data_IF_365101034452
#
_entry.id   IF_365101034452
#
_cell.length_a   1.000
_cell.length_b   1.000
_cell.length_c   1.000
_cell.angle_alpha   90.00
_cell.angle_beta   90.00
_cell.angle_gamma   90.00
#
_symmetry.space_group_name_H-M   'P 1'
#
loop_
_entity.id
_entity.type
_entity.pdbx_description
1 polymer ?
#
# COMPACT_ATOMS: atom_id res chain seq x y z
N UNK A 1 47.07 70.75 182.63
CA UNK A 1 46.08 71.65 182.66
C UNK A 1 45.71 71.76 181.05
N UNK A 2 44.31 71.21 180.38
CA UNK A 2 44.20 71.68 179.27
C UNK A 2 44.01 73.11 178.95
N UNK A 3 44.28 73.83 178.12
CA UNK A 3 44.47 75.31 177.42
C UNK A 3 42.77 75.82 177.45
N UNK A 4 42.54 76.67 177.95
CA UNK A 4 40.69 77.16 178.21
C UNK A 4 40.91 77.27 176.59
N UNK A 5 41.31 77.59 175.58
CA UNK A 5 40.98 78.26 174.53
C UNK A 5 40.69 76.76 173.55
N UNK A 6 40.57 75.75 173.71
CA UNK A 6 41.31 74.91 172.69
C UNK A 6 39.69 74.11 172.86
N UNK A 7 38.92 73.14 171.59
CA UNK A 7 37.89 72.50 171.86
C UNK A 7 38.20 71.73 171.94
N UNK A 8 36.91 71.37 172.62
CA UNK A 8 36.61 70.31 173.67
C UNK A 8 36.79 69.11 172.96
N UNK A 9 36.67 68.47 171.80
CA UNK A 9 36.81 67.18 171.61
C UNK A 9 37.56 66.70 170.70
N UNK A 10 37.97 67.37 169.71
CA UNK A 10 39.59 67.13 168.93
C UNK A 10 40.77 68.03 169.86
N UNK A 11 40.51 68.80 170.68
CA UNK A 11 42.12 69.61 171.11
C UNK A 11 42.91 70.26 170.93
N UNK A 12 42.54 69.89 169.01
CA UNK A 12 43.27 70.74 168.35
C UNK A 12 42.98 72.13 168.05
N UNK A 13 41.67 72.74 167.58
CA UNK A 13 41.17 73.97 166.78
C UNK A 13 40.48 74.79 168.17
N UNK A 14 40.88 75.95 168.00
CA UNK A 14 40.51 76.87 169.16
C UNK A 14 38.58 76.54 169.31
N UNK A 15 38.08 77.22 170.66
CA UNK A 15 37.00 77.36 170.48
C UNK A 15 36.21 78.37 170.01
N UNK A 16 35.09 78.35 169.52
CA UNK A 16 33.89 79.38 169.03
C UNK A 16 34.15 80.30 169.84
N UNK A 17 34.63 81.69 169.79
CA UNK A 17 34.66 82.98 170.39
C UNK A 17 33.45 83.49 170.76
N UNK A 18 33.03 83.87 171.63
CA UNK A 18 31.77 84.84 172.32
C UNK A 18 31.87 85.98 171.27
N UNK A 19 30.49 86.08 170.33
CA UNK A 19 30.34 87.69 170.03
C UNK A 19 29.98 88.64 170.46
N UNK A 20 30.04 89.84 170.32
CA UNK A 20 30.77 91.21 170.31
C UNK A 20 29.72 91.58 171.46
N UNK A 21 28.23 91.24 171.71
CA UNK A 21 27.46 91.07 172.66
C UNK A 21 27.55 90.53 174.32
N UNK A 22 28.75 89.95 174.66
CA UNK A 22 29.16 89.57 175.86
C UNK A 22 28.18 87.98 175.78
N UNK A 23 29.04 87.18 175.77
CA UNK A 23 28.61 85.52 175.77
C UNK A 23 29.64 84.44 176.40
N UNK A 24 29.03 83.61 177.02
CA UNK A 24 30.20 82.20 176.64
C UNK A 24 31.36 81.47 175.55
N UNK A 25 31.88 81.37 175.92
CA UNK A 25 32.53 80.81 174.68
C UNK A 25 31.84 79.47 174.60
N UNK A 26 32.21 78.98 173.15
CA UNK A 26 31.18 77.65 172.77
C UNK A 26 32.62 76.39 173.70
N UNK A 27 32.00 75.65 173.41
CA UNK A 27 32.61 73.92 173.86
C UNK A 27 33.90 73.21 172.85
N UNK A 28 33.09 73.84 171.35
CA UNK A 28 33.54 73.34 170.40
C UNK A 28 34.19 74.07 169.73
N UNK A 29 35.13 73.43 168.31
CA UNK A 29 35.64 74.05 167.69
C UNK A 29 34.34 73.92 165.81
N UNK A 30 34.75 74.89 165.10
CA UNK A 30 33.73 74.89 163.95
C UNK A 30 34.15 73.86 162.83
N UNK A 31 35.16 73.20 163.44
CA UNK A 31 36.13 72.34 162.04
C UNK A 31 35.26 71.52 161.30
N UNK A 32 34.88 71.47 160.24
CA UNK A 32 34.44 70.34 159.48
C UNK A 32 35.34 68.84 159.08
N UNK A 33 35.28 67.74 158.83
CA UNK A 33 35.92 66.52 158.96
C UNK A 33 35.55 66.03 157.42
N UNK A 34 33.94 66.06 157.08
CA UNK A 34 33.58 65.42 156.37
C UNK A 34 32.55 65.92 156.34
N UNK A 35 31.52 65.87 154.56
CA UNK A 35 30.02 66.59 154.69
C UNK A 35 29.29 64.56 154.14
N UNK A 36 28.16 65.12 155.25
CA UNK A 36 27.23 63.42 155.34
C UNK A 36 26.78 63.22 153.56
N UNK A 37 26.21 62.19 153.29
CA UNK A 37 25.80 61.91 151.98
C UNK A 37 24.48 62.79 151.33
N UNK A 38 23.85 63.37 152.70
CA UNK A 38 23.10 63.92 152.44
C UNK A 38 23.34 65.73 152.52
N UNK A 39 24.85 65.74 151.86
CA UNK A 39 25.63 66.92 152.23
C UNK A 39 25.61 68.02 153.40
N UNK A 40 25.78 67.48 154.58
CA UNK A 40 25.67 68.18 156.11
C UNK A 40 26.98 67.87 156.74
N UNK A 41 27.29 69.52 157.22
CA UNK A 41 28.83 69.19 157.33
C UNK A 41 28.72 68.58 158.87
N UNK A 42 29.75 67.56 158.84
CA UNK A 42 30.38 66.75 160.19
C UNK A 42 31.06 67.41 160.65
N UNK A 43 30.85 68.29 162.23
CA UNK A 43 31.47 69.34 162.49
C UNK A 43 32.14 68.48 163.84
N UNK A 44 32.76 68.65 165.04
CA UNK A 44 33.55 67.86 166.37
C UNK A 44 32.11 68.02 166.82
N UNK A 45 31.60 68.49 167.05
CA UNK A 45 30.04 68.90 167.76
C UNK A 45 29.12 67.82 167.51
N UNK A 46 28.87 67.44 166.31
CA UNK A 46 28.42 66.14 165.64
C UNK A 46 29.07 64.44 166.33
N UNK A 47 30.61 64.70 165.85
CA UNK A 47 31.02 63.67 166.58
C UNK A 47 31.33 63.90 167.71
N UNK A 48 31.19 64.52 168.70
CA UNK A 48 30.88 63.98 170.19
C UNK A 48 29.97 63.66 170.14
N UNK A 49 28.74 64.09 169.81
CA UNK A 49 27.35 63.22 169.69
C UNK A 49 27.02 62.10 169.56
N UNK A 50 27.33 62.06 168.06
CA UNK A 50 27.46 60.23 167.80
C UNK A 50 28.40 59.81 168.51
N UNK A 51 29.69 60.25 168.83
CA UNK A 51 30.48 59.26 169.91
C UNK A 51 29.53 58.77 171.47
N UNK A 52 29.19 60.19 171.49
CA UNK A 52 28.33 59.81 172.77
C UNK A 52 26.77 58.64 172.90
N UNK A 53 26.33 59.06 171.61
CA UNK A 53 24.92 58.05 171.07
C UNK A 53 25.78 56.46 170.37
N UNK A 54 26.89 56.38 170.61
CA UNK A 54 27.44 55.40 170.33
C UNK A 54 28.00 54.66 171.50
N UNK A 55 28.08 55.47 172.57
CA UNK A 55 28.52 55.00 173.80
C UNK A 55 27.18 54.76 174.63
N UNK A 56 26.00 55.65 174.54
CA UNK A 56 25.20 55.14 175.15
C UNK A 56 24.24 54.19 174.40
N UNK A 57 24.77 53.64 173.53
CA UNK A 57 23.79 52.77 172.97
C UNK A 57 24.45 51.58 173.13
N UNK A 58 26.39 51.42 173.44
CA UNK A 58 27.01 50.14 172.97
C UNK A 58 27.82 49.70 174.41
N UNK A 59 27.62 51.48 175.15
CA UNK A 59 28.79 50.98 176.35
C UNK A 59 30.56 50.89 175.88
N UNK A 60 31.02 50.68 177.21
CA UNK A 60 32.46 51.10 176.60
C UNK A 60 33.13 49.62 176.42
N UNK A 61 32.71 48.84 176.11
CA UNK A 61 33.05 47.64 175.39
C UNK A 61 32.31 47.16 173.94
N UNK A 62 33.33 48.58 173.14
CA UNK A 62 32.82 48.56 171.51
C UNK A 62 33.33 47.84 170.81
N UNK A 63 33.36 46.39 170.16
CA UNK A 63 34.59 45.93 169.27
C UNK A 63 35.05 46.56 168.30
N UNK A 64 35.91 47.02 167.55
CA UNK A 64 36.37 47.64 166.58
C UNK A 64 36.32 46.39 165.14
N UNK A 65 35.38 47.39 164.65
CA UNK A 65 35.55 46.88 162.85
C UNK A 65 36.47 46.73 162.22
N UNK A 66 37.25 45.91 161.77
CA UNK A 66 38.41 45.50 161.48
C UNK A 66 38.68 46.08 159.61
N UNK A 67 38.46 46.88 159.41
CA UNK A 67 38.74 47.59 157.79
C UNK A 67 39.27 46.53 157.48
N UNK A 68 40.55 46.42 157.22
CA UNK A 68 41.14 45.73 156.67
C UNK A 68 40.66 43.68 156.53
N UNK A 69 39.76 43.43 156.77
CA UNK A 69 39.03 42.19 156.60
C UNK A 69 37.97 41.92 155.97
N UNK A 70 37.54 43.62 155.76
CA UNK A 70 36.39 43.55 155.00
C UNK A 70 36.80 43.70 152.94
N UNK A 71 38.56 44.72 153.15
CA UNK A 71 39.09 44.85 152.15
C UNK A 71 39.55 43.39 151.51
N UNK A 72 40.05 42.27 152.46
CA UNK A 72 40.34 40.93 152.01
C UNK A 72 39.21 40.45 151.19
N UNK A 73 38.17 40.58 152.23
CA UNK A 73 36.73 39.67 151.23
C UNK A 73 36.69 40.29 150.19
N UNK A 74 36.52 41.41 149.88
CA UNK A 74 36.32 41.51 148.24
C UNK A 74 37.41 41.46 147.70
N UNK A 75 38.56 41.68 147.80
CA UNK A 75 39.41 40.88 146.68
C UNK A 75 39.86 39.31 146.67
N UNK A 76 39.12 38.87 147.75
CA UNK A 76 39.01 37.21 147.66
C UNK A 76 37.67 37.29 147.11
N UNK A 77 37.11 37.48 146.72
CA UNK A 77 35.69 37.53 145.82
C UNK A 77 36.14 37.99 144.49
N UNK A 78 36.93 38.74 144.07
CA UNK A 78 37.68 39.14 142.93
C UNK A 78 38.31 38.33 142.65
N UNK A 79 39.23 37.48 143.26
CA UNK A 79 40.31 36.74 143.11
C UNK A 79 39.40 35.30 142.62
N UNK A 80 38.05 35.13 142.90
CA UNK A 80 37.14 33.78 142.73
C UNK A 80 36.37 34.22 141.49
N UNK A 81 35.85 35.74 140.82
CA UNK A 81 35.41 35.83 139.80
C UNK A 81 35.79 36.28 138.79
N UNK A 82 37.08 36.65 138.90
CA UNK A 82 38.39 37.09 137.75
C UNK A 82 38.28 35.74 136.73
N UNK A 83 39.01 34.02 137.18
CA UNK A 83 39.01 33.39 136.71
C UNK A 83 38.01 33.01 136.12
N UNK A 84 36.62 33.35 136.52
CA UNK A 84 35.89 32.90 135.78
C UNK A 84 35.45 34.00 134.88
N UNK A 85 35.44 34.74 135.08
CA UNK A 85 35.47 35.60 133.46
C UNK A 85 36.27 35.60 132.57
N UNK A 86 37.64 35.02 133.13
CA UNK A 86 38.16 34.88 131.86
C UNK A 86 38.03 34.01 131.27
N UNK A 87 37.45 32.37 131.77
CA UNK A 87 36.41 31.32 130.94
C UNK A 87 35.62 31.55 130.42
N UNK A 88 34.63 32.74 130.60
CA UNK A 88 33.83 33.05 129.95
C UNK A 88 33.95 33.75 129.04
N UNK A 89 35.02 34.65 128.75
CA UNK A 89 35.36 35.00 127.45
C UNK A 89 36.12 34.42 127.02
N UNK A 90 36.94 33.10 127.11
CA UNK A 90 37.67 32.07 126.14
C UNK A 90 36.38 31.42 125.96
N UNK A 91 35.52 31.07 126.43
CA UNK A 91 34.12 30.23 126.09
C UNK A 91 33.70 31.41 125.05
N UNK A 92 33.39 32.64 125.05
CA UNK A 92 32.49 33.63 123.90
C UNK A 92 33.68 33.70 122.94
N UNK A 93 34.78 33.59 123.01
CA UNK A 93 35.73 33.28 122.15
C UNK A 93 35.72 32.08 120.71
N UNK A 94 36.06 31.62 121.64
CA UNK A 94 35.74 29.69 121.35
C UNK A 94 34.20 29.37 120.42
N UNK A 95 33.08 30.21 120.98
CA UNK A 95 32.20 30.03 120.53
C UNK A 95 31.56 30.72 119.55
N UNK A 96 32.38 32.15 119.44
CA UNK A 96 32.26 33.16 118.25
C UNK A 96 33.28 32.49 117.40
N UNK A 97 34.35 31.82 117.43
CA UNK A 97 35.48 31.55 116.50
C UNK A 97 34.61 29.95 115.98
N UNK A 98 33.97 29.13 117.15
CA UNK A 98 33.01 28.02 115.99
C UNK A 98 32.06 28.43 115.36
N UNK A 99 31.32 29.41 115.63
CA UNK A 99 30.04 29.70 115.01
C UNK A 99 30.77 30.36 113.73
N UNK A 100 31.66 31.01 113.61
CA UNK A 100 32.24 31.67 112.34
C UNK A 100 32.86 30.36 111.58
N UNK A 101 33.51 29.79 111.70
CA UNK A 101 33.50 28.47 111.14
C UNK A 101 32.34 27.58 110.84
N UNK A 102 31.34 27.39 111.36
CA UNK A 102 30.22 26.87 110.69
C UNK A 102 29.56 27.93 109.78
N UNK A 103 29.59 29.27 109.72
CA UNK A 103 29.10 30.10 108.80
C UNK A 103 30.25 29.93 107.86
N UNK A 104 31.69 29.84 107.38
CA UNK A 104 32.42 29.66 106.59
C UNK A 104 31.76 28.14 105.86
N UNK A 105 31.63 27.31 106.51
CA UNK A 105 31.55 25.56 106.07
C UNK A 105 29.91 25.83 105.40
N UNK A 106 29.08 27.01 105.99
CA UNK A 106 27.81 26.78 105.12
C UNK A 106 27.65 27.57 103.93
N UNK A 107 28.67 29.08 103.92
CA UNK A 107 29.19 29.72 102.81
C UNK A 107 29.68 28.88 101.56
N UNK A 108 30.67 28.39 102.40
CA UNK A 108 31.30 26.83 101.37
C UNK A 108 30.13 26.12 100.39
N UNK A 109 29.71 25.39 101.34
CA UNK A 109 28.76 24.48 100.59
C UNK A 109 27.42 25.00 100.03
N UNK A 110 27.42 26.27 100.40
CA UNK A 110 26.14 27.22 99.43
C UNK A 110 26.56 27.27 98.19
N UNK A 111 28.10 27.80 98.36
CA UNK A 111 28.70 28.12 96.66
C UNK A 111 29.15 26.60 96.11
N UNK A 112 29.35 25.67 96.78
CA UNK A 112 29.65 24.76 96.15
C UNK A 112 28.30 23.87 95.41
N UNK A 113 27.02 24.63 96.11
CA UNK A 113 25.88 24.24 95.36
C UNK A 113 25.64 24.48 94.55
N UNK A 114 25.76 26.12 94.29
CA UNK A 114 25.40 26.99 93.33
C UNK A 114 25.93 26.14 92.08
N UNK A 115 27.14 26.48 92.48
CA UNK A 115 28.36 25.41 91.34
C UNK A 115 27.78 24.66 90.97
N UNK A 116 27.24 23.57 91.50
CA UNK A 116 26.95 22.16 90.73
C UNK A 116 25.61 22.32 90.08
N UNK A 117 24.49 23.50 90.92
CA UNK A 117 23.48 23.63 90.13
C UNK A 117 23.35 24.37 89.00
N UNK A 118 24.76 25.42 88.66
CA UNK A 118 24.86 26.04 87.57
C UNK A 118 25.46 25.26 86.17
N UNK A 119 26.51 24.29 87.04
CA UNK A 119 26.97 23.28 86.22
C UNK A 119 26.25 21.90 85.28
N UNK A 120 24.95 21.49 86.08
CA UNK A 120 23.91 20.66 86.08
C UNK A 120 23.13 21.22 84.77
N UNK A 121 22.48 22.76 85.10
CA UNK A 121 21.78 23.39 83.98
C UNK A 121 22.40 23.90 83.07
N UNK A 122 24.35 24.10 83.03
CA UNK A 122 24.76 24.04 82.04
C UNK A 122 25.18 22.45 81.21
N UNK A 123 25.29 21.56 81.67
CA UNK A 123 24.86 20.71 80.98
C UNK A 123 23.56 20.15 80.46
N UNK A 124 22.47 20.30 80.95
CA UNK A 124 21.20 20.68 80.51
C UNK A 124 21.27 21.27 79.06
N UNK A 125 21.77 22.02 79.22
CA UNK A 125 21.54 23.08 78.04
C UNK A 125 22.14 22.58 76.98
N UNK A 126 23.42 21.98 77.24
CA UNK A 126 24.12 21.30 76.51
C UNK A 126 23.94 20.17 75.35
N UNK A 127 23.21 19.28 76.32
CA UNK A 127 22.57 18.01 75.85
C UNK A 127 21.43 18.52 75.44
N UNK A 128 20.39 19.33 75.33
CA UNK A 128 19.23 19.89 74.88
C UNK A 128 19.87 20.08 73.29
N UNK A 129 20.83 21.29 73.27
CA UNK A 129 21.44 21.41 72.20
C UNK A 129 21.52 20.79 71.21
N UNK A 130 22.79 19.17 71.69
CA UNK A 130 23.11 18.46 70.90
C UNK A 130 22.55 17.53 70.03
N UNK A 131 21.03 17.40 71.09
CA UNK A 131 19.94 16.72 70.61
C UNK A 131 18.86 17.40 68.94
N UNK A 132 19.55 18.94 69.18
CA UNK A 132 18.47 19.87 68.46
C UNK A 132 19.64 19.82 66.94
N UNK A 133 20.74 19.65 67.47
CA UNK A 133 21.92 19.65 66.38
C UNK A 133 21.74 18.27 65.67
N UNK A 134 21.55 17.23 66.48
CA UNK A 134 21.06 15.49 65.99
C UNK A 134 19.93 15.39 64.97
N UNK A 135 18.99 15.75 65.58
CA UNK A 135 17.63 16.24 64.78
C UNK A 135 17.84 16.48 63.88
N UNK A 136 18.58 18.21 63.55
CA UNK A 136 18.54 18.62 62.35
C UNK A 136 19.59 17.71 61.67
N UNK A 137 20.75 17.14 61.76
CA UNK A 137 21.49 16.47 61.27
C UNK A 137 20.84 15.53 60.37
N UNK A 138 20.00 13.87 61.05
CA UNK A 138 19.18 13.22 60.58
C UNK A 138 18.12 13.90 59.42
N UNK A 139 17.54 14.89 59.89
CA UNK A 139 16.61 15.54 58.38
C UNK A 139 17.68 15.83 57.25
N UNK A 140 18.57 16.28 57.68
CA UNK A 140 19.89 16.72 56.41
C UNK A 140 19.81 15.47 55.65
N UNK A 141 20.67 14.43 56.73
CA UNK A 141 20.28 13.26 56.01
C UNK A 141 19.44 12.27 55.41
N UNK A 142 18.47 12.26 55.90
CA UNK A 142 17.21 12.14 55.25
C UNK A 142 16.55 12.97 53.66
N UNK A 143 16.70 14.37 53.83
CA UNK A 143 16.38 14.63 52.72
C UNK A 143 17.22 15.10 51.61
N UNK A 144 18.81 13.75 51.72
CA UNK A 144 20.11 13.90 51.24
C UNK A 144 19.44 12.23 50.27
N UNK A 145 19.19 11.54 51.01
CA UNK A 145 19.09 10.42 50.38
C UNK A 145 17.58 10.17 49.65
N UNK A 146 16.47 11.24 50.03
CA UNK A 146 15.73 11.05 49.44
C UNK A 146 15.78 11.74 47.79
N UNK A 147 16.90 13.04 47.94
CA UNK A 147 16.99 13.58 46.79
C UNK A 147 18.56 12.44 46.11
N UNK A 148 18.88 11.62 46.50
CA UNK A 148 19.69 10.67 46.04
C UNK A 148 18.46 9.57 45.37
N UNK A 149 17.89 9.04 45.89
CA UNK A 149 17.01 7.90 45.66
C UNK A 149 16.10 8.75 43.67
N UNK A 150 15.67 9.79 44.39
CA UNK A 150 14.73 10.33 43.26
C UNK A 150 15.84 10.71 42.07
N UNK A 151 16.95 11.17 42.06
CA UNK A 151 17.71 11.28 41.39
C UNK A 151 18.47 10.04 40.16
N UNK A 152 18.32 8.71 40.94
CA UNK A 152 18.88 7.73 40.63
C UNK A 152 17.47 7.11 39.73
N UNK A 153 15.78 7.53 40.15
CA UNK A 153 14.76 7.25 39.59
C UNK A 153 14.48 7.93 38.38
N UNK A 154 15.30 9.13 38.14
CA UNK A 154 14.87 9.28 37.36
C UNK A 154 16.52 9.41 36.35
N UNK A 155 17.60 9.19 36.65
CA UNK A 155 18.62 9.03 35.63
C UNK A 155 18.01 7.05 35.08
N UNK A 156 17.42 6.48 36.00
CA UNK A 156 16.86 4.75 35.32
C UNK A 156 15.59 4.98 34.43
N UNK A 157 14.68 5.83 34.62
CA UNK A 157 13.39 6.70 33.51
C UNK A 157 14.25 6.93 32.31
N UNK A 158 15.31 7.99 32.20
CA UNK A 158 15.87 8.81 31.11
C UNK A 158 16.89 7.45 30.11
N UNK A 159 17.27 6.39 31.12
CA UNK A 159 17.95 5.57 30.30
C UNK A 159 17.09 4.41 29.36
N UNK A 160 16.22 3.86 30.26
CA UNK A 160 14.80 3.44 29.64
C UNK A 160 14.31 4.06 28.43
N UNK A 161 14.05 5.28 28.50
CA UNK A 161 13.54 6.14 27.62
C UNK A 161 14.52 6.25 26.25
N UNK A 162 15.75 6.16 26.42
CA UNK A 162 16.79 6.50 25.82
C UNK A 162 16.70 4.81 25.06
N UNK A 163 17.16 3.88 25.56
CA UNK A 163 16.84 2.63 25.45
C UNK A 163 15.61 2.43 24.15
N UNK A 164 14.12 2.94 24.36
CA UNK A 164 13.47 2.74 23.60
C UNK A 164 13.30 3.97 22.41
N UNK A 165 14.30 4.59 22.30
CA UNK A 165 14.13 5.43 21.47
C UNK A 165 15.06 5.00 20.33
N UNK A 166 16.42 4.20 20.81
CA UNK A 166 17.33 3.56 19.71
C UNK A 166 15.91 2.58 19.46
N UNK A 167 16.03 1.54 19.85
CA UNK A 167 14.94 0.22 19.36
C UNK A 167 13.74 0.92 18.61
N UNK A 168 12.69 2.40 18.77
CA UNK A 168 12.46 2.51 18.16
C UNK A 168 13.21 3.25 16.35
N UNK A 169 14.23 3.48 16.88
CA UNK A 169 15.33 4.05 15.04
C UNK A 169 15.51 2.87 14.53
N UNK A 170 15.46 1.90 15.16
CA UNK A 170 16.61 0.27 14.69
C UNK A 170 15.41 0.04 13.76
N UNK A 171 14.42 -0.16 14.56
CA UNK A 171 12.95 -0.62 13.82
C UNK A 171 12.52 0.35 12.77
N UNK A 172 12.33 1.29 12.57
CA UNK A 172 12.16 2.31 11.48
C UNK A 172 13.16 2.00 10.71
N UNK A 173 14.49 2.20 10.77
CA UNK A 173 15.67 1.63 9.62
C UNK A 173 15.30 0.61 9.57
N UNK A 174 14.83 -0.34 9.65
CA UNK A 174 14.47 -1.87 9.42
C UNK A 174 13.21 -2.00 8.07
N UNK A 175 12.51 -0.93 8.54
CA UNK A 175 11.49 -0.90 8.07
C UNK A 175 11.57 0.21 6.67
N UNK A 176 12.10 1.08 6.80
CA UNK A 176 12.58 1.95 5.80
C UNK A 176 13.79 0.94 5.01
N UNK A 177 14.25 -0.24 4.93
CA UNK A 177 14.96 -0.73 4.42
C UNK A 177 14.68 -2.00 3.77
N UNK A 178 13.53 -2.79 4.63
CA UNK A 178 12.55 -3.46 3.92
C UNK A 178 11.81 -2.78 2.66
N UNK A 179 11.19 -1.71 2.94
CA UNK A 179 10.30 -1.11 1.82
C UNK A 179 11.26 -0.36 0.70
N UNK A 180 12.55 -0.07 0.63
CA UNK A 180 13.66 -0.13 0.23
C UNK A 180 13.84 -1.27 -1.37
N UNK A 181 13.97 -2.26 -0.56
CA UNK A 181 14.04 -3.76 -0.91
C UNK A 181 12.62 -3.88 -1.91
N UNK A 182 11.78 -3.94 -1.19
CA UNK A 182 10.36 -3.67 -1.82
C UNK A 182 10.34 -2.72 -3.51
N UNK A 183 10.46 -1.77 -3.43
CA UNK A 183 10.59 -0.65 -4.51
C UNK A 183 11.77 -1.35 -5.86
N UNK A 184 12.67 -1.85 -4.96
CA UNK A 184 13.98 -2.21 -6.13
C UNK A 184 13.39 -3.59 -6.85
N UNK A 185 12.36 -4.63 -5.95
CA UNK A 185 11.85 -5.69 -6.15
C UNK A 185 10.88 -5.23 -7.43
N UNK A 186 9.85 -4.53 -7.28
CA UNK A 186 8.87 -3.88 -7.92
C UNK A 186 9.68 -2.89 -9.66
N UNK A 187 10.35 -1.99 -9.21
CA UNK A 187 10.97 -1.67 -10.38
C UNK A 187 12.26 -3.25 -11.23
N UNK A 188 12.34 -3.63 -10.70
CA UNK A 188 13.18 -4.80 -11.43
C UNK A 188 12.17 -5.77 -12.41
N UNK A 189 11.14 -6.14 -11.16
CA UNK A 189 9.71 -6.41 -12.31
C UNK A 189 8.78 -6.06 -12.97
N UNK A 190 9.01 -4.43 -13.19
CA UNK A 190 8.35 -3.44 -14.11
C UNK A 190 9.11 -3.37 -15.39
N UNK A 191 10.81 -3.60 -15.06
CA UNK A 191 11.59 -3.43 -16.54
C UNK A 191 11.97 -4.88 -16.78
N UNK A 192 11.60 -6.06 -16.18
CA UNK A 192 11.38 -7.33 -16.78
C UNK A 192 10.26 -7.34 -17.77
N UNK A 193 9.22 -7.25 -17.00
CA UNK A 193 8.21 -7.32 -18.04
C UNK A 193 7.68 -5.51 -19.46
N UNK A 194 8.73 -4.72 -19.15
CA UNK A 194 8.93 -3.88 -20.40
C UNK A 194 9.62 -4.50 -21.18
N UNK A 195 10.96 -5.34 -21.33
CA UNK A 195 11.63 -6.06 -22.14
C UNK A 195 10.57 -7.01 -22.86
N UNK A 196 10.22 -7.80 -21.34
CA UNK A 196 9.47 -9.07 -22.41
C UNK A 196 8.37 -8.54 -23.85
N UNK A 197 7.63 -7.49 -22.67
CA UNK A 197 6.59 -6.78 -23.71
C UNK A 197 7.13 -6.20 -25.59
N UNK A 198 7.99 -5.72 -24.72
CA UNK A 198 9.00 -5.64 -26.21
C UNK A 198 9.21 -6.57 -27.00
N UNK A 199 9.96 -7.32 -26.69
CA UNK A 199 10.34 -8.81 -27.63
C UNK A 199 9.31 -9.28 -27.98
N UNK A 200 8.25 -9.29 -27.26
CA UNK A 200 6.63 -9.81 -27.70
C UNK A 200 5.77 -8.89 -29.04
N UNK A 201 6.47 -7.43 -28.73
CA UNK A 201 5.73 -6.27 -29.97
C UNK A 201 6.62 -6.78 -31.36
N UNK A 202 8.10 -7.00 -30.89
CA UNK A 202 8.65 -7.40 -31.95
C UNK A 202 8.58 -8.27 -32.64
N UNK A 203 8.53 -9.47 -31.90
CA UNK A 203 7.88 -10.41 -32.93
C UNK A 203 6.92 -10.50 -33.84
N UNK A 204 5.87 -9.99 -32.74
CA UNK A 204 4.08 -9.91 -33.28
C UNK A 204 4.92 -8.89 -34.80
N UNK A 205 5.18 -8.28 -34.70
CA UNK A 205 5.54 -7.14 -35.67
C UNK A 205 6.37 -8.09 -36.99
N UNK A 206 7.24 -8.81 -36.37
CA UNK A 206 8.10 -9.67 -37.56
C UNK A 206 7.18 -10.70 -38.35
N UNK A 207 6.06 -11.18 -37.66
CA UNK A 207 5.02 -12.09 -37.69
C UNK A 207 4.06 -11.62 -38.81
N UNK A 208 3.87 -10.41 -38.57
CA UNK A 208 2.56 -9.48 -39.21
C UNK A 208 3.25 -8.85 -40.66
N UNK A 209 4.66 -8.32 -40.44
CA UNK A 209 5.80 -8.57 -41.61
C UNK A 209 5.90 -9.83 -42.53
N UNK A 210 5.57 -10.39 -41.95
CA UNK A 210 6.34 -12.04 -42.86
C UNK A 210 4.62 -12.34 -43.30
N UNK A 211 3.33 -12.21 -43.10
CA UNK A 211 2.24 -12.62 -43.57
C UNK A 211 1.67 -11.61 -44.69
N UNK A 212 2.23 -9.92 -44.32
CA UNK A 212 1.70 -9.22 -44.91
C UNK A 212 2.66 -9.76 -46.82
N UNK A 213 4.13 -10.45 -46.71
CA UNK A 213 4.53 -10.74 -47.88
C UNK A 213 4.01 -11.73 -48.27
N UNK A 214 3.79 -12.85 -47.38
CA UNK A 214 3.25 -13.65 -47.89
C UNK A 214 1.53 -13.56 -48.51
N UNK A 215 1.20 -12.97 -47.96
CA UNK A 215 -0.60 -12.69 -49.05
C UNK A 215 -0.07 -11.43 -50.36
N UNK A 216 0.80 -10.42 -50.11
CA UNK A 216 0.90 -10.34 -51.41
C UNK A 216 1.79 -11.30 -52.57
N UNK A 217 2.32 -11.83 -52.10
CA UNK A 217 2.48 -13.08 -52.93
C UNK A 217 2.15 -14.05 -53.20
N UNK A 218 0.69 -14.64 -52.61
CA UNK A 218 -0.34 -14.95 -52.83
C UNK A 218 -1.22 -14.19 -53.90
N UNK A 219 -1.40 -12.99 -53.55
CA UNK A 219 -2.01 -11.80 -54.28
C UNK A 219 -1.48 -11.90 -55.61
N UNK A 220 -0.07 -11.93 -55.79
CA UNK A 220 0.78 -11.66 -57.40
C UNK A 220 0.70 -13.18 -58.24
N UNK A 221 0.50 -14.09 -57.34
CA UNK A 221 0.28 -15.55 -57.82
C UNK A 221 -1.48 -15.56 -58.60
N UNK A 222 -2.44 -14.84 -57.40
CA UNK A 222 -3.57 -15.32 -58.14
C UNK A 222 -3.98 -14.36 -59.41
N UNK A 223 -3.36 -12.91 -59.72
CA UNK A 223 -3.15 -12.01 -60.63
C UNK A 223 -2.54 -12.80 -61.64
N UNK A 224 -1.84 -13.33 -61.59
CA UNK A 224 -0.87 -14.22 -62.86
C UNK A 224 -1.86 -15.63 -63.51
N UNK A 225 -2.34 -16.17 -62.62
CA UNK A 225 -3.14 -17.33 -62.76
C UNK A 225 -4.43 -16.92 -63.43
N UNK A 226 -4.80 -15.62 -63.20
CA UNK A 226 -6.28 -15.09 -63.57
C UNK A 226 -5.62 -14.70 -65.20
N UNK A 227 -4.42 -13.94 -65.29
CA UNK A 227 -4.07 -13.51 -66.88
C UNK A 227 -3.90 -14.81 -67.58
N UNK A 228 -3.09 -15.93 -67.18
CA UNK A 228 -3.11 -17.03 -68.22
C UNK A 228 -4.10 -17.57 -68.39
N UNK A 229 -5.22 -17.71 -67.40
CA UNK A 229 -6.89 -17.91 -67.43
C UNK A 229 -7.32 -17.12 -69.02
N UNK A 230 -7.16 -16.04 -68.22
CA UNK A 230 -7.57 -15.26 -70.02
C UNK A 230 -6.68 -15.01 -71.11
N UNK A 231 -5.81 -15.56 -70.98
CA UNK A 231 -4.91 -15.86 -72.29
C UNK A 231 -5.23 -17.00 -72.98
N UNK A 232 -5.82 -17.96 -72.05
CA UNK A 232 -5.91 -19.91 -72.18
C UNK A 232 -7.37 -19.57 -72.96
N UNK A 233 -8.63 -19.03 -72.33
CA UNK A 233 -9.54 -18.34 -72.97
C UNK A 233 -9.50 -18.21 -74.87
N UNK A 234 -8.45 -17.02 -74.69
CA UNK A 234 -8.14 -16.44 -76.02
C UNK A 234 -7.99 -17.07 -76.75
N UNK A 235 -6.79 -18.04 -76.64
CA UNK A 235 -6.63 -18.98 -77.58
C UNK A 235 -6.95 -19.94 -78.01
N UNK A 236 -8.14 -20.61 -76.89
CA UNK A 236 -8.99 -21.53 -77.42
C UNK A 236 -10.17 -20.94 -78.36
N UNK A 237 -10.39 -19.63 -78.02
CA UNK A 237 -11.37 -18.69 -78.74
C UNK A 237 -11.03 -19.21 -79.93
N UNK A 238 -10.18 -18.64 -80.54
CA UNK A 238 -9.19 -18.39 -82.24
C UNK A 238 -8.75 -19.90 -82.07
N UNK A 239 -8.30 -20.72 -81.63
CA UNK A 239 -8.50 -22.49 -81.79
C UNK A 239 -9.61 -22.91 -82.63
N UNK A 240 -10.96 -22.18 -81.57
CA UNK A 240 -12.11 -23.13 -81.79
C UNK A 240 -13.01 -22.34 -83.70
N UNK A 241 -12.57 -20.59 -83.56
CA UNK A 241 -12.32 -20.10 -85.18
C UNK A 241 -11.82 -20.28 -86.02
N UNK A 242 -10.40 -20.80 -85.61
CA UNK A 242 -9.84 -21.61 -86.76
C UNK A 242 -10.27 -22.95 -87.32
N UNK A 243 -10.81 -23.46 -86.20
CA UNK A 243 -11.35 -25.34 -86.54
C UNK A 243 -12.92 -24.74 -87.03
N UNK A 244 -13.72 -23.95 -86.75
CA UNK A 244 -14.78 -23.41 -87.37
C UNK A 244 -15.02 -23.13 -88.92
N UNK A 245 -13.80 -22.18 -89.06
CA UNK A 245 -13.47 -21.94 -90.86
C UNK A 245 -12.90 -23.15 -91.39
N UNK A 246 -11.85 -23.80 -90.89
CA UNK A 246 -11.66 -24.92 -91.54
C UNK A 246 -12.87 -26.07 -92.24
N UNK A 247 -13.79 -26.44 -90.99
CA UNK A 247 -14.99 -27.14 -91.37
C UNK A 247 -15.49 -26.57 -92.17
N UNK A 248 -15.81 -25.08 -91.98
CA UNK A 248 -16.76 -24.48 -93.24
C UNK A 248 -16.43 -24.52 -95.08
N UNK A 249 -14.91 -24.84 -94.36
CA UNK A 249 -13.85 -24.48 -95.77
C UNK A 249 -14.72 -25.92 -96.43
N UNK A 250 -14.40 -26.92 -95.87
CA UNK A 250 -14.28 -28.14 -95.93
C UNK A 250 -15.84 -28.65 -96.38
N UNK A 251 -16.76 -27.80 -95.88
CA UNK A 251 -18.06 -28.48 -96.30
C UNK A 251 -18.50 -27.76 -97.77
N UNK A 252 -17.95 -26.60 -97.62
CA UNK A 252 -18.60 -25.82 -98.87
C UNK A 252 -17.50 -26.79 -100.35
N UNK A 253 -15.72 -27.27 -100.02
CA UNK A 253 -15.90 -28.13 -100.65
C UNK A 253 -16.12 -29.43 -101.25
N UNK A 254 -16.60 -30.12 -100.26
CA UNK A 254 -17.78 -31.22 -100.51
C UNK A 254 -18.89 -30.83 -101.33
N UNK A 255 -19.90 -29.96 -100.73
CA UNK A 255 -20.84 -29.12 -101.59
C UNK A 255 -20.45 -28.97 -102.91
N UNK A 256 -19.34 -28.23 -103.40
CA UNK A 256 -18.82 -28.21 -104.86
C UNK A 256 -18.24 -29.58 -105.71
N UNK A 257 -17.62 -30.31 -105.09
CA UNK A 257 -17.40 -31.64 -105.55
C UNK A 257 -19.02 -32.18 -105.44
N UNK A 258 -19.57 -32.00 -104.84
CA UNK A 258 -21.52 -32.74 -104.98
C UNK A 258 -22.26 -32.11 -105.83
N UNK A 259 -22.06 -31.04 -106.01
CA UNK A 259 -22.68 -30.12 -107.21
C UNK A 259 -22.01 -30.70 -108.63
N UNK A 260 -20.34 -30.67 -108.46
CA UNK A 260 -19.46 -31.09 -109.81
C UNK A 260 -20.17 -32.63 -110.44
N UNK A 261 -20.35 -33.49 -109.60
CA UNK A 261 -20.88 -35.08 -109.54
C UNK A 261 -21.93 -34.83 -110.03
N UNK A 262 -23.25 -33.69 -109.64
CA UNK A 262 -24.42 -34.05 -110.16
C UNK A 262 -24.27 -33.61 -111.28
N UNK A 263 -24.13 -32.17 -111.86
CA UNK A 263 -23.60 -31.97 -112.91
C UNK A 263 -23.09 -32.61 -114.21
N UNK A 264 -21.98 -33.65 -113.67
CA UNK A 264 -21.51 -34.01 -114.85
C UNK A 264 -22.54 -35.78 -114.84
N UNK A 265 -23.12 -36.17 -113.91
CA UNK A 265 -24.55 -37.20 -113.80
C UNK A 265 -25.35 -36.43 -114.79
N UNK A 266 -26.26 -35.37 -114.25
CA UNK A 266 -27.08 -34.76 -115.30
C UNK A 266 -26.31 -34.75 -116.74
N UNK A 267 -25.30 -34.60 -117.12
CA UNK A 267 -24.57 -34.24 -118.31
C UNK A 267 -24.63 -35.78 -118.97
N UNK A 268 -23.92 -36.53 -118.32
CA UNK A 268 -24.13 -37.70 -118.77
C UNK A 268 -25.72 -38.47 -118.77
N UNK A 269 -26.44 -38.35 -117.91
CA UNK A 269 -27.98 -38.31 -118.74
C UNK A 269 -28.39 -37.69 -119.92
N UNK A 270 -27.85 -36.56 -119.67
CA UNK A 270 -28.67 -35.53 -121.14
C UNK A 270 -27.77 -36.60 -122.68
N UNK A 271 -26.28 -36.86 -122.68
CA UNK A 271 -26.26 -37.33 -123.29
C UNK A 271 -26.70 -38.79 -123.80
N UNK A 272 -26.55 -38.98 -122.75
CA UNK A 272 -27.27 -40.66 -123.36
C UNK A 272 -28.96 -40.13 -123.49
N UNK A 273 -29.76 -39.50 -123.19
CA UNK A 273 -31.02 -39.48 -124.30
C UNK A 273 -30.93 -38.55 -125.35
N UNK A 274 -29.79 -38.09 -125.77
CA UNK A 274 -29.60 -37.64 -127.08
C UNK A 274 -29.25 -39.21 -127.86
N UNK A 275 -28.35 -39.31 -127.49
CA UNK A 275 -27.81 -40.77 -127.98
C UNK A 275 -29.23 -41.98 -128.52
N UNK A 276 -30.05 -42.11 -127.28
CA UNK A 276 -31.12 -43.00 -127.26
C UNK A 276 -32.07 -42.28 -128.11
N UNK A 277 -32.34 -40.88 -128.34
CA UNK A 277 -33.24 -40.03 -129.53
C UNK A 277 -32.56 -40.68 -130.85
N UNK A 278 -31.38 -39.84 -130.64
CA UNK A 278 -30.77 -39.96 -132.28
C UNK A 278 -30.94 -41.58 -132.74
N UNK A 279 -30.44 -42.68 -132.11
CA UNK A 279 -31.12 -44.21 -131.68
C UNK A 279 -32.44 -44.59 -132.63
N UNK A 280 -33.35 -43.80 -131.81
CA UNK A 280 -34.85 -44.18 -132.42
C UNK A 280 -35.09 -43.66 -133.75
N UNK A 281 -34.38 -42.14 -133.97
CA UNK A 281 -34.32 -41.55 -135.10
C UNK A 281 -34.00 -42.41 -136.11
N UNK A 282 -33.16 -43.10 -136.06
CA UNK A 282 -32.49 -43.85 -137.17
C UNK A 282 -32.83 -45.09 -137.12
N UNK A 283 -33.29 -45.78 -135.78
CA UNK A 283 -34.43 -46.95 -136.21
C UNK A 283 -35.82 -46.61 -137.01
N UNK A 284 -36.37 -45.62 -136.66
CA UNK A 284 -37.50 -45.01 -137.34
C UNK A 284 -37.20 -44.98 -139.07
N UNK A 285 -36.14 -44.25 -139.05
CA UNK A 285 -35.48 -43.91 -140.76
C UNK A 285 -35.57 -45.17 -141.23
N UNK A 286 -35.10 -46.57 -140.74
CA UNK A 286 -34.59 -47.80 -141.00
C UNK A 286 -35.83 -48.50 -141.27
N UNK A 287 -37.11 -48.27 -140.34
CA UNK A 287 -38.42 -48.25 -140.63
C UNK A 287 -39.16 -48.26 -141.56
N UNK A 288 -38.69 -46.92 -141.56
CA UNK A 288 -39.63 -45.92 -143.07
C UNK A 288 -38.85 -46.95 -144.13
N UNK A 289 -37.65 -46.76 -144.22
CA UNK A 289 -37.02 -47.95 -145.33
C UNK A 289 -37.24 -49.26 -145.65
N UNK A 290 -37.83 -49.92 -144.44
CA UNK A 290 -38.38 -51.11 -144.79
C UNK A 290 -39.98 -50.89 -144.92
N UNK A 291 -40.31 -50.46 -144.60
CA UNK A 291 -41.56 -50.25 -145.17
C UNK A 291 -41.71 -50.01 -146.77
N UNK A 292 -41.19 -48.60 -147.56
CA UNK A 292 -40.93 -48.53 -148.44
C UNK A 292 -40.30 -49.23 -149.38
N UNK A 293 -39.23 -50.30 -148.91
CA UNK A 293 -39.10 -51.37 -149.55
C UNK A 293 -40.02 -52.59 -150.11
N UNK A 294 -40.82 -52.97 -149.08
CA UNK A 294 -41.81 -53.94 -148.63
C UNK A 294 -42.87 -53.30 -150.06
N UNK A 295 -43.62 -52.39 -150.05
CA UNK A 295 -44.53 -51.73 -150.71
C UNK A 295 -43.89 -51.65 -152.35
N UNK A 296 -42.76 -51.34 -152.70
CA UNK A 296 -42.30 -51.75 -153.84
C UNK A 296 -42.12 -52.77 -154.24
N UNK A 297 -41.55 -54.29 -153.35
CA UNK A 297 -41.82 -55.96 -153.27
C UNK A 297 -43.14 -55.86 -153.48
N UNK A 298 -44.34 -55.54 -153.25
CA UNK A 298 -45.57 -55.63 -152.77
C UNK A 298 -46.15 -55.29 -154.59
N UNK A 299 -45.81 -53.84 -155.13
CA UNK A 299 -46.08 -53.26 -156.21
C UNK A 299 -45.39 -54.40 -157.41
N UNK A 300 -44.34 -54.66 -157.33
CA UNK A 300 -43.80 -55.52 -158.26
C UNK A 300 -44.59 -57.05 -158.43
N UNK A 301 -44.85 -57.37 -157.42
CA UNK A 301 -45.73 -58.86 -157.38
C UNK A 301 -47.02 -58.71 -157.98
N UNK A 302 -47.83 -57.42 -157.64
CA UNK A 302 -49.17 -57.24 -158.08
C UNK A 302 -48.76 -57.20 -160.17
N UNK A 303 -47.52 -56.57 -160.39
CA UNK A 303 -47.58 -56.11 -161.58
C UNK A 303 -46.78 -57.65 -162.57
N UNK A 304 -46.41 -58.37 -161.55
CA UNK A 304 -46.25 -60.13 -162.16
C UNK A 304 -47.03 -60.99 -162.66
N UNK A 305 -48.43 -60.64 -161.37
CA UNK A 305 -49.47 -61.50 -161.04
C UNK A 305 -50.30 -60.75 -162.73
N UNK A 306 -50.11 -59.64 -162.84
CA UNK A 306 -51.34 -59.02 -164.10
C UNK A 306 -50.65 -59.29 -165.49
N UNK A 307 -49.30 -59.33 -165.63
CA UNK A 307 -48.46 -60.29 -166.80
C UNK A 307 -49.14 -61.63 -166.80
N UNK A 308 -48.81 -62.81 -165.80
CA UNK A 308 -49.01 -63.85 -165.75
C UNK A 308 -50.59 -63.88 -166.38
N UNK A 309 -51.79 -63.17 -166.34
CA UNK A 309 -53.05 -63.31 -166.21
C UNK A 309 -53.33 -62.77 -167.59
N UNK A 310 -52.73 -61.92 -168.16
CA UNK A 310 -52.46 -61.82 -169.91
C UNK A 310 -52.42 -62.99 -170.74
N UNK A 311 -50.93 -63.03 -170.55
CA UNK A 311 -50.67 -64.55 -171.05
C UNK A 311 -51.45 -65.73 -170.78
N UNK A 312 -52.15 -65.78 -169.63
CA UNK A 312 -53.15 -67.39 -169.88
C UNK A 312 -54.26 -67.16 -170.96
N UNK A 313 -54.96 -66.05 -170.56
CA UNK A 313 -55.69 -65.52 -172.05
C UNK A 313 -55.57 -65.17 -173.13
N UNK A 314 -54.31 -65.03 -173.41
CA UNK A 314 -54.33 -65.56 -175.09
C UNK A 314 -53.90 -67.31 -175.25
N UNK A 315 -53.21 -67.56 -174.60
CA UNK A 315 -53.41 -69.30 -174.70
C UNK A 315 -54.37 -69.83 -174.78
N UNK A 316 -55.43 -69.78 -173.73
CA UNK A 316 -56.86 -70.06 -174.15
C UNK A 316 -57.21 -69.70 -175.36
N UNK A 317 -57.72 -68.75 -176.33
CA UNK A 317 -57.80 -68.38 -177.72
C UNK A 317 -57.62 -68.93 -178.57
N UNK A 318 -56.01 -69.49 -178.72
CA UNK A 318 -55.37 -70.22 -179.37
C UNK A 318 -55.34 -71.47 -179.63
N UNK A 319 -56.37 -72.28 -178.49
CA UNK A 319 -56.33 -73.75 -178.34
C UNK A 319 -58.14 -73.86 -179.30
N UNK A 320 -58.75 -72.73 -178.61
CA UNK A 320 -60.38 -73.05 -179.33
C UNK A 320 -60.08 -73.33 -180.95
N UNK A 321 -59.24 -71.88 -181.14
CA UNK A 321 -59.53 -71.69 -182.93
C UNK A 321 -58.84 -73.08 -183.72
N UNK A 322 -58.14 -73.87 -182.87
CA UNK A 322 -57.38 -75.08 -183.49
C UNK A 322 -58.56 -75.93 -183.96
N UNK A 323 -59.57 -76.61 -182.60
CA UNK A 323 -60.46 -77.19 -182.17
C UNK A 323 -61.27 -76.98 -183.08
N UNK A 324 -62.37 -75.75 -183.75
CA UNK A 324 -63.03 -75.54 -184.55
C UNK A 324 -62.83 -75.51 -185.73
N UNK A 325 -61.13 -75.29 -186.67
CA UNK A 325 -60.90 -75.76 -187.06
C UNK A 325 -61.08 -77.02 -188.01
N UNK A 326 -60.29 -78.17 -186.98
CA UNK A 326 -60.01 -79.55 -187.13
C UNK A 326 -61.48 -80.27 -187.07
N UNK A 327 -63.03 -79.56 -186.99
CA UNK A 327 -64.19 -80.00 -186.33
C UNK A 327 -64.92 -80.04 -188.29
N UNK A 328 -64.32 -79.04 -188.59
CA UNK A 328 -64.90 -78.89 -190.23
C UNK A 328 -64.33 -79.55 -190.77
N UNK A 329 -63.12 -80.35 -191.39
CA UNK A 329 -63.22 -80.75 -192.18
C UNK A 329 -63.66 -82.73 -192.28
N UNK A 330 -63.73 -82.41 -191.34
CA UNK A 330 -64.33 -84.38 -191.25
C UNK A 330 -65.49 -85.16 -191.51
N UNK A 331 -66.60 -83.85 -191.76
CA UNK A 331 -67.53 -84.72 -192.65
C UNK A 331 -67.81 -84.35 -193.98
N UNK A 332 -68.14 -85.23 -194.74
CA UNK A 332 -68.66 -84.89 -196.75
C UNK A 332 -69.90 -85.14 -196.74
N UNK A 333 -70.65 -83.72 -196.66
CA UNK A 333 -71.47 -83.11 -197.79
C UNK A 333 -71.90 -82.22 -197.79
N UNK A 334 -72.35 -81.14 -198.80
CA UNK A 334 -71.71 -80.06 -199.40
C UNK A 334 -73.11 -78.69 -198.17
N UNK A 335 -71.80 -78.09 -197.72
CA UNK A 335 -71.24 -76.10 -198.17
C UNK A 335 -70.22 -76.20 -196.91
N UNK A 336 -69.16 -76.16 -197.37
CA UNK A 336 -68.20 -76.13 -196.28
C UNK A 336 -68.08 -74.61 -196.25
N UNK A 337 -68.16 -73.49 -197.11
CA UNK A 337 -67.89 -72.46 -197.32
C UNK A 337 -68.69 -71.50 -195.96
N UNK A 338 -70.08 -71.93 -196.08
CA UNK A 338 -70.94 -71.01 -194.91
C UNK A 338 -70.34 -71.39 -193.51
N UNK A 339 -69.74 -72.82 -193.10
CA UNK A 339 -69.07 -72.75 -191.62
C UNK A 339 -67.69 -72.44 -191.31
N UNK A 340 -67.03 -72.35 -192.82
CA UNK A 340 -65.55 -71.13 -192.16
C UNK A 340 -65.59 -69.64 -192.07
N UNK A 341 -67.17 -69.19 -192.44
CA UNK A 341 -67.35 -67.99 -192.59
C UNK A 341 -67.64 -67.18 -191.14
N UNK A 342 -68.59 -68.32 -190.27
CA UNK A 342 -68.94 -68.21 -189.29
C UNK A 342 -68.03 -68.37 -187.95
N UNK A 343 -67.22 -69.30 -188.22
CA UNK A 343 -66.21 -69.34 -187.36
C UNK A 343 -64.74 -67.89 -186.74
N UNK A 344 -64.92 -67.30 -188.50
CA UNK A 344 -63.93 -66.50 -188.39
C UNK A 344 -64.82 -65.50 -187.75
N UNK A 345 -66.46 -65.45 -188.08
CA UNK A 345 -67.00 -64.39 -187.42
C UNK A 345 -66.76 -64.17 -185.91
N UNK A 346 -67.01 -65.54 -185.53
CA UNK A 346 -67.14 -65.84 -183.13
C UNK A 346 -65.99 -65.25 -182.41
N UNK A 347 -64.38 -64.58 -183.39
CA UNK A 347 -63.08 -64.51 -183.45
C UNK A 347 -63.07 -63.40 -182.95
N UNK A 348 -64.26 -62.11 -183.17
CA UNK A 348 -64.24 -60.81 -183.03
C UNK A 348 -64.52 -60.53 -182.06
N UNK A 349 -63.78 -60.26 -180.87
CA UNK A 349 -64.00 -59.91 -179.41
C UNK A 349 -63.72 -57.90 -179.76
N UNK A 350 -64.96 -57.68 -178.24
CA UNK A 350 -65.03 -56.49 -178.17
C UNK A 350 -63.95 -56.34 -176.58
N UNK A 351 -62.72 -55.80 -177.06
CA UNK A 351 -62.10 -55.49 -175.76
C UNK A 351 -62.71 -53.94 -174.87
N UNK A 352 -62.97 -54.96 -173.62
CA UNK A 352 -62.69 -53.38 -172.49
C UNK A 352 -61.93 -53.04 -172.50
N UNK A 353 -62.09 -52.02 -171.56
CA UNK A 353 -61.46 -50.62 -170.58
C UNK A 353 -62.17 -50.61 -169.53
N UNK A 354 -61.86 -50.87 -168.70
CA UNK A 354 -62.21 -50.05 -166.95
C UNK A 354 -60.96 -49.02 -166.64
N UNK A 355 -61.37 -48.22 -165.80
CA UNK A 355 -60.36 -47.44 -164.37
C UNK A 355 -60.80 -46.26 -164.17
N UNK A 356 -61.65 -45.89 -163.02
CA UNK A 356 -60.84 -45.96 -161.68
C UNK A 356 -60.18 -44.77 -161.13
N UNK A 357 -60.56 -44.41 -160.23
CA UNK A 357 -59.90 -43.30 -159.42
C UNK A 357 -60.69 -43.83 -158.09
N UNK A 358 -59.95 -43.70 -156.82
CA UNK A 358 -58.75 -43.96 -156.21
C UNK A 358 -58.35 -44.43 -154.63
#
# INVERSE_FOLDING_TARGET
>A
MSDPGLCRYCRRHPRKQPGPRGGRPGEYCTTVWAVDERGREVTCARLDEADQISFAAYGPAMPGLDVAAVGRDVSRALAEITPLQRTLTALDERLGAEVAEARARVAEAEAAAADAEARASAAETSAAAAEVVAAEAAERAEAAEARAREAEERAASERTQAQRAIADRLTAEGEIRQLRERLDQVETEQRQAAEAAAARIEELAAAAAARATEAEAAHARARQLETDLRDLATQHHEDLERLRARHDQALAEEREKHRQARDEHDQRITALREQHETALAAARDRITELVTTAARAEAAATEARTTARTSEAAAARLGALREGVLTALAEPAADLSARLRALLAGTAAPVGGEGHEG
#
